data_IF_370725802964
#
_entry.id   IF_370725802964
#
_cell.length_a   1.000
_cell.length_b   1.000
_cell.length_c   1.000
_cell.angle_alpha   90.00
_cell.angle_beta   90.00
_cell.angle_gamma   90.00
#
_symmetry.space_group_name_H-M   'P 1'
#
loop_
_entity.id
_entity.type
_entity.pdbx_description
1 polymer ?
#
# COMPACT_ATOMS: atom_id res chain seq x y z
N UNK A 1 -15.90 -11.60 10.98
CA UNK A 1 -14.89 -11.99 10.91
C UNK A 1 -13.74 -10.70 11.42
N UNK A 2 -13.29 -10.90 12.11
CA UNK A 2 -12.60 -10.20 12.82
C UNK A 2 -11.53 -10.26 11.85
N UNK A 3 -10.68 -9.20 11.32
CA UNK A 3 -9.28 -9.00 11.13
C UNK A 3 -8.16 -9.84 11.92
N UNK A 4 -8.04 -10.24 13.46
CA UNK A 4 -7.34 -10.89 13.81
C UNK A 4 -7.52 -12.14 14.17
N UNK A 5 -9.19 -12.61 13.93
CA UNK A 5 -9.06 -13.78 13.77
C UNK A 5 -8.84 -14.46 12.56
N UNK A 6 -9.17 -13.45 11.69
CA UNK A 6 -8.36 -14.06 10.11
C UNK A 6 -7.49 -14.55 9.99
N UNK A 7 -6.67 -13.51 10.21
CA UNK A 7 -4.95 -13.60 10.69
C UNK A 7 -4.31 -14.78 10.99
N UNK A 8 -5.31 -15.42 12.67
CA UNK A 8 -4.91 -16.36 13.16
C UNK A 8 -4.98 -18.00 12.82
N UNK A 9 -6.39 -17.79 12.36
CA UNK A 9 -6.98 -18.76 11.23
C UNK A 9 -6.06 -19.18 9.70
N UNK A 10 -5.52 -18.41 9.20
CA UNK A 10 -4.82 -18.52 8.29
C UNK A 10 -3.06 -18.64 8.68
N UNK A 11 -3.00 -17.77 9.41
CA UNK A 11 -1.56 -18.25 9.44
C UNK A 11 -1.22 -19.39 10.68
N UNK A 12 -2.23 -19.79 11.26
CA UNK A 12 -2.32 -20.95 12.21
C UNK A 12 -1.06 -20.55 13.73
N UNK A 13 -1.43 -19.89 13.83
CA UNK A 13 -1.18 -18.90 15.32
C UNK A 13 -1.85 -18.43 16.08
N UNK A 14 -1.59 -18.00 17.33
CA UNK A 14 -2.85 -18.12 18.56
C UNK A 14 -2.57 -16.19 18.33
N UNK A 15 -3.77 -15.79 19.06
CA UNK A 15 -3.97 -14.07 18.82
C UNK A 15 -2.60 -12.92 19.70
N UNK A 16 -2.60 -14.32 20.90
CA UNK A 16 -1.29 -13.59 21.53
C UNK A 16 0.24 -13.58 20.78
N UNK A 17 0.70 -14.92 19.94
CA UNK A 17 1.67 -15.15 19.24
C UNK A 17 1.19 -13.39 17.86
N UNK A 18 0.51 -13.34 17.56
CA UNK A 18 -0.74 -12.58 16.18
C UNK A 18 0.35 -11.24 16.76
N UNK A 19 -0.26 -10.89 17.78
CA UNK A 19 0.12 -9.34 18.74
C UNK A 19 1.57 -9.13 18.91
N UNK A 20 2.26 -9.91 19.27
CA UNK A 20 3.67 -9.92 19.35
C UNK A 20 4.16 -9.49 17.98
N UNK A 21 3.97 -10.42 17.20
CA UNK A 21 4.44 -10.59 15.53
C UNK A 21 3.67 -8.99 15.26
N UNK A 22 2.31 -8.53 15.16
CA UNK A 22 2.61 -7.08 14.39
C UNK A 22 2.90 -5.98 15.68
N UNK A 23 3.12 -6.19 16.53
CA UNK A 23 4.16 -5.17 17.72
C UNK A 23 5.51 -4.84 17.16
N UNK A 24 6.49 -5.74 16.36
CA UNK A 24 7.45 -6.50 16.17
C UNK A 24 7.65 -6.10 14.65
N UNK A 25 6.60 -5.54 13.68
CA UNK A 25 6.62 -5.71 12.45
C UNK A 25 7.21 -4.34 12.01
N UNK A 26 7.00 -2.95 12.50
CA UNK A 26 7.77 -2.29 12.65
C UNK A 26 9.07 -2.33 12.22
N UNK A 27 10.02 -3.13 12.78
CA UNK A 27 11.34 -3.92 12.87
C UNK A 27 11.80 -4.93 12.35
N UNK A 28 11.04 -5.42 11.52
CA UNK A 28 11.28 -6.46 10.46
C UNK A 28 11.32 -6.45 8.46
N UNK A 29 11.86 -4.86 8.74
CA UNK A 29 12.32 -4.44 7.28
C UNK A 29 13.76 -4.57 6.99
N UNK A 30 14.55 -5.10 5.96
CA UNK A 30 15.81 -4.73 5.63
C UNK A 30 15.92 -3.35 4.36
N UNK A 31 16.16 -2.29 5.27
CA UNK A 31 16.51 -0.83 4.48
C UNK A 31 18.03 -0.83 4.14
N UNK A 32 17.89 -0.53 3.13
CA UNK A 32 19.61 -0.24 1.84
C UNK A 32 18.93 0.89 0.75
N UNK A 33 20.04 1.25 0.29
CA UNK A 33 19.96 2.39 -0.38
C UNK A 33 20.57 1.52 -2.07
N UNK A 34 19.52 2.26 -3.21
CA UNK A 34 19.94 1.59 -4.51
C UNK A 34 19.81 3.19 -5.30
N UNK A 35 21.36 2.98 -6.27
CA UNK A 35 21.14 4.15 -7.18
C UNK A 35 19.92 4.18 -8.18
N UNK A 36 19.87 5.37 -8.34
CA UNK A 36 18.40 6.34 -9.51
C UNK A 36 18.72 5.68 -10.58
N UNK A 37 18.15 5.56 -10.79
CA UNK A 37 18.17 5.03 -12.88
C UNK A 37 19.03 6.10 -13.80
N UNK A 38 18.89 7.26 -13.09
CA UNK A 38 19.98 8.37 -13.65
C UNK A 38 21.09 8.72 -13.33
N UNK A 39 21.40 7.95 -12.28
CA UNK A 39 22.64 8.32 -11.36
C UNK A 39 22.69 9.57 -10.61
N UNK A 40 21.16 9.90 -10.50
CA UNK A 40 20.58 11.62 -9.77
C UNK A 40 20.17 11.30 -8.66
N UNK A 41 21.44 10.54 -7.66
CA UNK A 41 21.60 10.38 -6.44
C UNK A 41 20.95 8.82 -5.83
N UNK A 42 20.16 8.33 -4.73
CA UNK A 42 19.87 7.35 -4.40
C UNK A 42 18.48 7.04 -3.91
N UNK A 43 18.08 6.33 -3.97
CA UNK A 43 16.17 5.69 -2.92
C UNK A 43 16.62 4.75 -2.04
N UNK A 44 15.72 5.24 -0.60
CA UNK A 44 16.03 3.83 0.29
C UNK A 44 15.07 2.86 -0.29
N UNK A 45 15.22 1.36 -0.08
CA UNK A 45 14.53 0.43 0.45
C UNK A 45 14.09 -0.30 1.04
N UNK A 46 12.97 0.08 1.90
CA UNK A 46 12.11 -0.61 2.99
C UNK A 46 12.11 -2.15 2.40
N UNK A 47 12.38 -2.83 2.87
CA UNK A 47 12.09 -4.40 2.45
C UNK A 47 11.59 -5.38 3.65
N UNK A 48 9.85 -5.47 3.35
CA UNK A 48 9.37 -6.75 4.48
C UNK A 48 10.33 -7.79 4.21
N UNK A 49 10.45 -8.54 5.84
CA UNK A 49 10.56 -9.65 5.67
C UNK A 49 9.38 -10.95 4.77
N UNK A 50 9.95 -11.64 4.81
CA UNK A 50 8.70 -12.60 3.77
C UNK A 50 7.60 -12.71 4.31
N UNK A 51 7.78 -13.38 5.80
CA UNK A 51 6.36 -13.26 6.84
C UNK A 51 5.45 -12.09 6.54
N UNK A 52 6.36 -11.16 6.84
CA UNK A 52 5.88 -9.52 7.02
C UNK A 52 4.45 -9.59 5.31
N UNK A 53 5.67 -9.80 4.52
CA UNK A 53 4.90 -9.60 3.22
C UNK A 53 3.32 -10.58 3.42
N UNK A 54 3.54 -11.54 3.68
CA UNK A 54 2.26 -12.76 4.01
C UNK A 54 1.03 -11.73 5.13
N UNK A 55 1.36 -10.95 5.82
CA UNK A 55 0.39 -10.77 6.74
C UNK A 55 0.19 -9.48 6.00
N UNK A 56 1.00 -8.50 5.56
CA UNK A 56 0.39 -7.32 4.29
C UNK A 56 -0.83 -7.44 2.91
N UNK A 57 -0.38 -8.82 2.84
CA UNK A 57 -1.07 -9.37 1.88
C UNK A 57 -2.80 -9.84 2.30
N UNK A 58 -2.70 -10.38 3.35
CA UNK A 58 -4.18 -10.84 4.37
C UNK A 58 -4.59 -9.45 4.15
N UNK A 59 -3.72 -8.68 5.13
CA UNK A 59 -4.58 -7.06 5.41
C UNK A 59 -5.16 -6.62 4.14
N UNK A 60 -4.45 -6.71 2.78
CA UNK A 60 -4.95 -5.37 1.93
C UNK A 60 -5.97 -6.97 1.22
N UNK A 61 -6.34 -8.00 1.07
CA UNK A 61 -7.44 -9.12 0.69
C UNK A 61 -8.75 -8.79 1.32
N UNK A 62 -8.23 -8.84 2.60
CA UNK A 62 -9.45 -8.88 3.86
C UNK A 62 -10.05 -7.58 3.37
N UNK A 63 -9.36 -6.30 3.88
CA UNK A 63 -9.76 -5.43 4.31
C UNK A 63 -9.67 -4.24 3.07
N UNK A 64 -8.26 -4.21 2.46
CA UNK A 64 -7.65 -2.88 1.83
C UNK A 64 -8.60 -2.55 0.19
N UNK A 65 -8.76 -3.67 -0.05
CA UNK A 65 -9.74 -3.91 -1.65
C UNK A 65 -10.63 -3.37 -1.16
N UNK A 66 -11.68 -3.65 -0.27
CA UNK A 66 -13.22 -3.27 -0.26
C UNK A 66 -13.19 -2.11 0.12
N UNK A 67 -12.07 -0.85 0.40
CA UNK A 67 -12.06 0.69 0.04
C UNK A 67 -12.56 1.16 -0.93
N UNK A 68 -13.23 2.12 -1.16
CA UNK A 68 -13.91 2.93 -2.27
C UNK A 68 -12.49 3.73 -2.66
N UNK A 69 -12.62 3.71 -4.08
CA UNK A 69 -11.14 4.21 -5.27
C UNK A 69 -11.83 5.28 -5.81
N UNK A 70 -11.42 6.49 -5.87
CA UNK A 70 -11.44 7.99 -6.64
C UNK A 70 -11.17 7.25 -8.64
N UNK A 71 -12.72 7.76 -8.88
CA UNK A 71 -12.49 7.99 -10.29
C UNK A 71 -11.06 7.86 -10.92
N UNK A 72 -10.31 9.22 -10.32
CA UNK A 72 -9.36 9.62 -10.84
C UNK A 72 -8.07 8.64 -10.54
N UNK A 73 -7.87 7.58 -9.97
CA UNK A 73 -6.94 7.17 -9.34
C UNK A 73 -6.59 5.84 -10.71
N UNK A 74 -5.58 5.65 -11.31
CA UNK A 74 -5.70 5.29 -12.42
C UNK A 74 -4.58 3.73 -11.89
N UNK A 75 -3.71 4.03 -10.99
CA UNK A 75 -2.70 2.92 -10.67
C UNK A 75 -2.95 2.03 -9.88
N UNK A 76 -2.66 1.22 -9.48
CA UNK A 76 -2.84 -0.22 -8.37
C UNK A 76 -4.52 -1.15 -8.78
N UNK A 77 -4.90 -0.39 -10.16
CA UNK A 77 -6.49 -1.13 -10.12
C UNK A 77 -6.61 -2.50 -10.85
N UNK A 78 -7.40 -3.58 -10.61
CA UNK A 78 -7.57 -4.38 -12.11
C UNK A 78 -7.89 -3.86 -13.12
N UNK A 79 -7.63 -4.27 -14.20
CA UNK A 79 -8.35 -4.02 -15.22
C UNK A 79 -8.27 -2.41 -15.96
N UNK A 80 -7.60 -1.86 -15.34
CA UNK A 80 -7.03 -0.92 -15.21
C UNK A 80 -5.62 -0.15 -15.87
N UNK A 81 -5.17 0.25 -17.08
CA UNK A 81 -3.55 0.76 -17.04
C UNK A 81 -3.65 2.12 -18.19
N UNK A 82 -2.34 1.91 -18.32
CA UNK A 82 -1.74 3.35 -18.87
C UNK A 82 -2.40 3.78 -20.02
N UNK A 83 -3.21 2.90 -20.84
CA UNK A 83 -4.12 2.68 -21.78
C UNK A 83 -4.76 3.96 -21.19
N UNK A 84 -5.79 2.85 -20.86
CA UNK A 84 -7.33 4.28 -20.30
C UNK A 84 -6.83 5.35 -19.62
N UNK A 85 -5.69 5.43 -18.86
CA UNK A 85 -5.30 6.46 -18.53
C UNK A 85 -5.28 7.97 -19.19
N UNK A 86 -4.40 7.11 -20.36
CA UNK A 86 -4.23 8.19 -22.14
C UNK A 86 -5.54 8.48 -22.48
N UNK A 87 -6.17 7.63 -22.50
CA UNK A 87 -7.67 7.57 -23.57
C UNK A 87 -8.59 9.09 -22.42
N UNK A 88 -8.55 8.78 -21.17
CA UNK A 88 -9.24 9.94 -20.28
C UNK A 88 -8.42 10.94 -20.80
N UNK A 89 -7.37 11.73 -21.03
CA UNK A 89 -6.90 12.66 -21.52
C UNK A 89 -7.01 13.23 -22.98
N UNK A 90 -7.41 12.18 -24.12
CA UNK A 90 -7.00 12.22 -25.37
C UNK A 90 -7.51 13.53 -25.95
N UNK A 91 -8.91 13.61 -25.65
CA UNK A 91 -9.87 14.94 -26.05
C UNK A 91 -9.29 16.39 -25.35
N UNK A 92 -8.24 16.22 -24.63
CA UNK A 92 -7.82 17.63 -23.72
C UNK A 92 -6.88 18.56 -24.96
N UNK A 93 -7.09 19.58 -25.15
CA UNK A 93 -5.98 20.13 -25.90
C UNK A 93 -4.62 20.60 -24.75
N UNK A 94 -4.89 20.77 -24.05
CA UNK A 94 -3.70 21.12 -22.78
C UNK A 94 -3.58 19.40 -21.79
N UNK A 95 -2.45 19.65 -21.93
CA UNK A 95 -1.73 18.50 -20.52
C UNK A 95 -1.04 19.09 -19.57
N UNK A 96 -1.61 18.86 -18.01
CA UNK A 96 -0.35 19.57 -16.76
C UNK A 96 -0.07 18.04 -16.66
N UNK A 97 1.35 17.99 -16.28
CA UNK A 97 2.26 16.90 -16.14
C UNK A 97 2.63 17.27 -14.08
N UNK A 98 2.30 16.82 -13.27
CA UNK A 98 2.96 16.88 -12.31
C UNK A 98 3.25 15.59 -11.62
N UNK A 99 4.17 15.80 -10.73
CA UNK A 99 4.78 14.53 -9.90
C UNK A 99 4.98 15.21 -8.44
N UNK A 100 4.35 13.97 -7.33
CA UNK A 100 5.10 14.60 -6.04
C UNK A 100 6.09 13.87 -5.51
N UNK A 101 6.51 15.22 -5.21
CA UNK A 101 7.99 14.70 -4.34
C UNK A 101 7.92 13.93 -2.98
N UNK A 102 8.61 12.87 -3.28
CA UNK A 102 7.71 11.90 -1.79
C UNK A 102 6.52 11.12 -1.22
N UNK A 103 6.17 11.29 -1.96
CA UNK A 103 4.46 11.12 -2.49
C UNK A 103 4.18 10.08 -1.35
N UNK A 104 4.85 8.19 -1.37
CA UNK A 104 4.67 7.37 -0.79
C UNK A 104 5.18 7.83 1.12
N UNK A 105 6.39 8.38 1.33
CA UNK A 105 7.09 8.94 2.45
C UNK A 105 5.76 9.83 3.49
N UNK A 106 4.97 10.51 2.34
CA UNK A 106 4.34 11.54 3.19
C UNK A 106 3.14 11.25 3.37
N UNK A 107 2.80 9.70 3.12
CA UNK A 107 1.50 9.62 3.33
C UNK A 107 1.61 8.67 4.98
N UNK A 108 0.50 9.42 5.99
CA UNK A 108 0.86 8.64 7.56
C UNK A 108 0.21 7.72 7.53
N UNK A 109 0.36 6.88 8.66
CA UNK A 109 -0.75 5.91 9.08
C UNK A 109 -1.89 6.47 9.50
N UNK A 110 -1.94 7.71 9.97
CA UNK A 110 -2.99 8.78 10.45
C UNK A 110 -3.91 8.54 9.33
N UNK A 111 -3.43 8.94 7.86
CA UNK A 111 -4.83 9.42 7.15
C UNK A 111 -5.11 8.11 6.32
N UNK A 112 -4.31 6.80 6.58
CA UNK A 112 -5.32 5.69 6.55
C UNK A 112 -5.76 5.05 7.23
N UNK A 113 -5.90 5.56 8.86
CA UNK A 113 -7.03 5.23 9.69
C UNK A 113 -8.13 6.15 9.57
N UNK A 114 -8.20 7.20 8.99
CA UNK A 114 -9.07 8.16 9.23
C UNK A 114 -10.09 7.65 7.59
N UNK A 115 -9.44 7.38 6.14
CA UNK A 115 -9.74 6.51 5.72
C UNK A 115 -10.36 5.54 5.57
N UNK A 116 -10.29 4.46 6.66
CA UNK A 116 -10.75 3.40 7.01
C UNK A 116 -11.83 3.29 7.91
N UNK A 117 -11.94 4.44 8.89
CA UNK A 117 -12.71 4.91 9.73
C UNK A 117 -14.30 5.49 8.72
N UNK A 118 -13.91 6.08 7.88
CA UNK A 118 -14.58 6.66 7.12
C UNK A 118 -15.76 6.00 6.37
N UNK A 119 -14.95 5.04 5.68
CA UNK A 119 -15.30 4.03 4.78
C UNK A 119 -15.87 2.57 5.59
N UNK A 120 -15.35 2.45 6.78
CA UNK A 120 -15.59 0.78 7.27
C UNK A 120 -16.87 1.11 8.12
N UNK A 121 -17.90 0.82 7.58
CA UNK A 121 -19.76 0.84 8.11
C UNK A 121 -19.88 -0.72 8.27
#
# INVERSE_FOLDING_TARGET
>A
MDIYESLSEILLIDEHELIDYIRRAPYKYKVYQIPKRNNRGKRTIAQPARELKVFQQIALDHSLLKLPIHDAAFAYRDGVGIKQNAERHSKNQFLLKMDFENFFPSILDQNLIDHIEKHHK
#
